data_IF_237086165715
#
_entry.id   IF_237086165715
#
_cell.length_a   1.000
_cell.length_b   1.000
_cell.length_c   1.000
_cell.angle_alpha   90.00
_cell.angle_beta   90.00
_cell.angle_gamma   90.00
#
_symmetry.space_group_name_H-M   'P 1'
#
loop_
_entity.id
_entity.type
_entity.pdbx_description
1 polymer ?
#
# COMPACT_ATOMS: atom_id res chain seq x y z
N UNK A 1 27.47 3.98 4.40
CA UNK A 1 27.25 3.28 4.37
C UNK A 1 25.47 2.68 3.76
N UNK A 2 25.24 2.26 2.93
CA UNK A 2 23.85 2.43 2.59
C UNK A 2 22.76 1.46 2.84
N UNK A 3 21.44 1.74 3.70
CA UNK A 3 20.53 1.15 4.02
C UNK A 3 19.91 0.47 3.32
N UNK A 4 19.97 -0.67 3.58
CA UNK A 4 19.11 -1.67 2.63
C UNK A 4 17.71 -1.99 3.07
N UNK A 5 16.98 -1.06 3.78
CA UNK A 5 15.74 -1.46 3.73
C UNK A 5 14.53 -1.80 2.42
N UNK A 6 14.01 -2.93 3.02
CA UNK A 6 12.84 -2.94 1.93
C UNK A 6 11.87 -1.84 2.27
N UNK A 7 11.46 -1.45 0.67
CA UNK A 7 10.75 0.05 0.20
C UNK A 7 9.51 -1.29 -0.39
N UNK A 8 8.63 -1.04 0.55
CA UNK A 8 7.28 -1.66 0.42
C UNK A 8 6.46 -0.69 -0.32
N UNK A 9 5.80 -1.01 -1.47
CA UNK A 9 4.08 -0.12 -1.80
C UNK A 9 3.03 -0.66 -1.23
N UNK A 10 1.92 -0.32 -0.55
CA UNK A 10 0.70 -0.67 -0.13
C UNK A 10 0.26 -0.22 -1.21
N UNK A 11 -0.89 -1.46 -1.20
CA UNK A 11 -2.19 -1.24 -1.99
C UNK A 11 -3.09 -0.50 -0.54
N UNK A 12 -4.71 0.12 -1.25
CA UNK A 12 -5.32 0.42 -0.41
C UNK A 12 -5.98 -0.08 0.57
N UNK A 13 -6.29 -1.67 -0.57
CA UNK A 13 -6.79 -2.59 0.69
C UNK A 13 -6.18 -2.84 2.01
N UNK A 14 -4.84 -2.58 2.19
CA UNK A 14 -3.70 -2.52 3.35
C UNK A 14 -3.49 -1.64 4.33
N UNK A 15 -4.29 -0.59 3.52
CA UNK A 15 -4.59 0.56 4.29
C UNK A 15 -5.65 0.79 5.24
N UNK A 16 -6.51 0.22 4.85
CA UNK A 16 -8.01 -0.16 5.24
C UNK A 16 -7.80 -1.09 6.21
N UNK A 17 -7.33 -2.22 6.18
CA UNK A 17 -6.97 -3.34 7.31
C UNK A 17 -6.32 -3.02 8.42
N UNK A 18 -5.69 -1.89 7.96
CA UNK A 18 -5.20 -1.01 9.20
C UNK A 18 -5.85 -0.43 10.08
N UNK A 19 -6.91 0.51 9.23
CA UNK A 19 -8.23 1.27 10.02
C UNK A 19 -8.91 0.54 10.51
N UNK A 20 -9.33 -0.67 10.47
CA UNK A 20 -10.32 -0.91 10.81
C UNK A 20 -10.18 -2.65 11.54
N UNK A 21 -9.69 -2.68 12.78
CA UNK A 21 -9.42 -3.60 13.06
C UNK A 21 -10.44 -4.96 12.99
N UNK A 22 -11.54 -4.76 12.89
CA UNK A 22 -12.92 -6.11 12.50
C UNK A 22 -12.25 -6.65 11.31
N UNK A 23 -11.80 -5.89 10.36
CA UNK A 23 -10.79 -6.83 9.10
C UNK A 23 -10.03 -8.10 9.37
N UNK A 24 -10.23 -9.02 8.41
CA UNK A 24 -9.20 -10.17 8.35
C UNK A 24 -7.91 -10.11 8.64
N UNK A 25 -7.31 -8.80 7.65
CA UNK A 25 -5.96 -8.82 7.53
C UNK A 25 -5.83 -7.64 8.27
N UNK A 26 -6.10 -7.28 9.24
CA UNK A 26 -6.06 -6.07 9.90
C UNK A 26 -4.66 -6.16 11.32
N UNK A 27 -4.48 -7.34 11.78
CA UNK A 27 -3.20 -8.14 12.62
C UNK A 27 -1.95 -8.52 11.46
N UNK A 28 -2.03 -8.56 10.16
CA UNK A 28 -0.80 -8.65 9.59
C UNK A 28 -0.72 -7.14 9.20
N UNK A 29 -1.66 -6.35 8.88
CA UNK A 29 -1.06 -4.74 8.53
C UNK A 29 -0.62 -4.00 9.59
N UNK A 30 -1.20 -4.35 11.10
CA UNK A 30 -0.50 -3.72 12.63
C UNK A 30 0.82 -4.65 12.17
N UNK A 31 1.59 -5.64 12.00
CA UNK A 31 3.08 -5.95 12.00
C UNK A 31 3.25 -4.66 10.68
N UNK A 32 2.86 -4.90 9.79
CA UNK A 32 3.87 -4.53 8.48
C UNK A 32 3.95 -2.39 9.13
N UNK A 33 2.77 -1.91 9.69
CA UNK A 33 3.07 -0.68 10.09
C UNK A 33 4.07 -0.12 11.13
N UNK A 34 3.79 -1.49 11.75
CA UNK A 34 4.47 -1.57 12.91
C UNK A 34 6.26 -1.14 12.88
N UNK A 35 6.20 -2.23 11.78
CA UNK A 35 8.07 -2.36 11.36
C UNK A 35 8.52 -1.12 10.86
N UNK A 36 7.71 -0.40 10.06
CA UNK A 36 7.90 0.44 9.29
C UNK A 36 8.02 1.73 10.38
N UNK A 37 7.10 2.23 11.47
CA UNK A 37 7.08 2.72 12.44
C UNK A 37 8.46 2.99 13.80
N UNK A 38 8.96 1.75 13.48
CA UNK A 38 10.31 1.04 13.97
C UNK A 38 11.22 1.12 13.10
N UNK A 39 11.55 1.49 12.18
CA UNK A 39 12.41 2.07 11.00
C UNK A 39 13.49 0.86 10.15
N UNK A 40 12.22 -0.38 10.03
CA UNK A 40 13.21 -1.33 10.19
C UNK A 40 12.78 -1.69 8.29
N UNK A 41 11.80 -0.77 7.70
CA UNK A 41 10.87 -0.78 6.50
C UNK A 41 10.95 0.76 5.88
N UNK A 42 10.65 0.87 4.68
CA UNK A 42 9.98 1.71 4.61
C UNK A 42 8.85 1.83 3.57
N UNK A 43 7.46 2.41 4.01
CA UNK A 43 6.29 2.46 3.38
C UNK A 43 6.29 3.18 2.41
N UNK A 44 5.84 3.22 1.25
CA UNK A 44 5.15 3.81 0.57
C UNK A 44 3.56 3.73 0.32
N UNK A 45 2.73 4.82 0.32
CA UNK A 45 1.37 4.77 -0.32
C UNK A 45 1.04 6.40 -0.71
N UNK A 46 0.04 6.09 -1.56
CA UNK A 46 -0.19 7.31 -2.52
C UNK A 46 -1.30 8.03 -1.72
N UNK A 47 -1.29 9.68 -1.87
CA UNK A 47 -2.36 10.42 -1.51
C UNK A 47 -4.21 9.79 -1.38
N UNK A 48 -4.24 9.14 -3.11
CA UNK A 48 -5.38 8.76 -3.64
C UNK A 48 -5.72 7.20 -2.82
N UNK A 49 -4.50 6.76 -1.80
CA UNK A 49 -4.89 5.93 -0.96
C UNK A 49 -5.84 6.26 0.54
N UNK A 50 -5.42 7.56 0.99
CA UNK A 50 -6.13 8.24 1.84
C UNK A 50 -7.07 8.42 1.43
N UNK A 51 -7.69 8.63 0.18
CA UNK A 51 -8.82 9.16 0.02
C UNK A 51 -9.77 8.41 -0.35
N UNK A 52 -9.09 7.49 -0.66
CA UNK A 52 -9.71 5.74 -0.86
C UNK A 52 -10.61 5.19 0.25
N UNK A 53 -9.45 5.39 1.29
CA UNK A 53 -9.40 4.63 2.88
C UNK A 53 -10.76 5.18 3.38
N UNK A 54 -10.52 6.65 3.03
CA UNK A 54 -11.47 7.37 3.78
C UNK A 54 -12.86 7.25 3.46
N UNK A 55 -12.93 7.23 2.01
CA UNK A 55 -14.40 7.12 1.41
C UNK A 55 -15.14 5.51 1.89
N UNK A 56 -14.24 4.65 1.86
CA UNK A 56 -14.35 3.43 2.34
C UNK A 56 -15.23 3.10 3.84
N UNK A 57 -14.54 3.44 4.72
CA UNK A 57 -14.58 3.76 5.60
C UNK A 57 -15.99 4.75 6.58
N UNK A 58 -16.25 5.57 5.45
CA UNK A 58 -17.29 6.71 5.84
C UNK A 58 -18.61 5.97 5.80
N UNK A 59 -18.79 4.97 4.79
CA UNK A 59 -19.75 3.54 4.19
C UNK A 59 -20.25 2.90 5.66
N UNK A 60 -19.14 2.23 6.52
CA UNK A 60 -19.03 1.67 7.99
C UNK A 60 -19.64 2.53 8.81
N UNK A 61 -20.91 1.49 9.39
CA UNK A 61 -21.94 1.61 10.73
C UNK A 61 -20.68 2.58 11.92
N UNK A 62 -21.37 3.50 12.45
CA UNK A 62 -20.58 3.69 13.98
C UNK A 62 -19.19 4.13 13.53
N UNK A 63 -19.22 4.87 12.09
CA UNK A 63 -17.14 5.53 11.94
C UNK A 63 -16.97 6.21 12.96
N UNK A 64 -16.20 6.68 13.40
CA UNK A 64 -15.65 7.60 14.48
C UNK A 64 -14.51 8.85 13.17
N UNK A 65 -15.27 9.22 12.88
CA UNK A 65 -14.24 10.17 11.61
C UNK A 65 -13.20 10.69 12.47
N UNK A 66 -12.99 10.97 13.63
CA UNK A 66 -12.15 11.83 14.51
C UNK A 66 -11.11 11.38 14.41
N UNK A 67 -11.24 9.42 14.99
CA UNK A 67 -10.31 8.83 15.08
C UNK A 67 -9.78 8.37 14.11
N UNK A 68 -10.22 8.08 12.98
CA UNK A 68 -9.84 8.02 11.70
C UNK A 68 -8.91 9.09 11.43
N UNK A 69 -9.20 10.02 11.25
CA UNK A 69 -8.30 11.53 11.08
C UNK A 69 -7.39 11.14 11.85
N UNK A 70 -7.07 11.47 13.42
CA UNK A 70 -6.22 10.62 13.79
C UNK A 70 -4.90 9.78 13.82
N UNK A 71 -5.88 8.99 13.36
CA UNK A 71 -4.81 7.88 12.69
C UNK A 71 -4.00 7.72 11.41
N UNK A 72 -4.49 8.95 10.88
CA UNK A 72 -4.37 8.89 9.29
C UNK A 72 -2.93 9.99 9.78
N UNK A 73 -3.54 10.75 10.53
CA UNK A 73 -2.15 11.92 10.79
C UNK A 73 -0.80 11.05 11.23
N UNK A 74 -1.22 10.77 12.27
CA UNK A 74 -0.12 9.32 12.68
C UNK A 74 0.48 9.09 11.90
N UNK A 75 0.05 7.96 10.92
CA UNK A 75 0.91 7.47 9.72
C UNK A 75 1.54 8.33 8.85
N UNK A 76 1.14 9.39 8.71
CA UNK A 76 1.72 10.44 8.11
C UNK A 76 3.21 10.78 8.17
N UNK A 77 3.34 10.34 10.20
CA UNK A 77 4.50 11.07 10.41
C UNK A 77 5.75 10.27 10.37
N UNK A 78 5.36 8.48 9.44
CA UNK A 78 6.51 7.69 9.54
C UNK A 78 6.50 6.77 7.85
N UNK A 79 5.54 7.43 7.29
CA UNK A 79 5.28 7.19 6.09
C UNK A 79 5.54 7.44 4.53
N UNK A 80 6.04 6.90 3.65
CA UNK A 80 6.52 7.84 2.49
C UNK A 80 5.27 8.55 1.90
N UNK A 81 4.48 9.23 1.07
CA UNK A 81 3.50 9.26 0.84
C UNK A 81 3.50 10.15 -1.04
N UNK A 82 3.33 9.63 -1.68
CA UNK A 82 3.56 9.81 -2.91
C UNK A 82 1.95 9.80 -3.94
N UNK A 83 2.39 10.37 -4.90
CA UNK A 83 1.06 10.58 -5.99
C UNK A 83 1.27 9.71 -7.31
N UNK A 84 0.49 9.64 -7.74
CA UNK A 84 -0.12 8.84 -8.92
C UNK A 84 0.28 10.05 -10.06
N UNK A 85 1.32 9.96 -10.90
CA UNK A 85 1.59 11.06 -12.01
C UNK A 85 1.11 10.36 -12.90
N UNK A 86 0.80 11.76 -13.99
CA UNK A 86 0.47 11.52 -15.52
C UNK A 86 1.27 9.93 -16.12
N UNK A 87 2.74 10.31 -16.35
CA UNK A 87 3.43 9.16 -16.65
C UNK A 87 2.83 8.01 -16.40
N UNK A 88 2.32 7.63 -15.39
CA UNK A 88 1.96 6.05 -14.66
C UNK A 88 1.06 6.08 -15.01
N UNK A 89 -0.22 7.03 -15.81
CA UNK A 89 -1.45 7.21 -15.94
C UNK A 89 -1.10 6.46 -17.39
N UNK A 90 -0.33 7.12 -18.26
CA UNK A 90 0.31 6.91 -19.55
C UNK A 90 0.80 5.44 -19.75
N UNK A 91 1.76 5.27 -19.12
CA UNK A 91 2.45 3.63 -18.20
C UNK A 91 0.98 2.54 -18.84
N UNK A 92 0.05 2.62 -17.63
CA UNK A 92 -1.30 2.26 -17.56
C UNK A 92 -1.91 2.19 -18.72
N UNK A 93 -1.53 2.91 -20.15
CA UNK A 93 -2.96 2.89 -21.14
C UNK A 93 -2.09 2.09 -21.96
N UNK A 94 -0.43 2.45 -22.24
CA UNK A 94 0.53 1.99 -23.27
C UNK A 94 0.92 0.43 -22.54
N UNK A 95 0.59 -0.22 -21.43
CA UNK A 95 0.97 -1.30 -20.99
C UNK A 95 -0.11 -2.10 -20.35
N UNK A 96 -1.46 -2.02 -20.84
CA UNK A 96 -2.74 -2.22 -19.68
C UNK A 96 -2.70 -3.79 -19.72
N UNK A 97 -2.60 -4.80 -18.83
CA UNK A 97 -3.01 -5.71 -18.78
C UNK A 97 -4.32 -6.21 -17.82
N UNK A 98 -5.24 -5.10 -17.92
CA UNK A 98 -6.86 -5.56 -17.09
C UNK A 98 -7.35 -5.53 -16.30
N UNK A 99 -6.49 -4.56 -15.37
CA UNK A 99 -6.78 -3.50 -14.33
C UNK A 99 -6.22 -2.27 -14.35
N UNK A 100 -6.62 -1.20 -14.94
CA UNK A 100 -6.16 0.10 -14.64
C UNK A 100 -5.61 0.70 -13.54
N UNK A 101 -6.38 0.63 -12.37
CA UNK A 101 -6.02 1.03 -11.08
C UNK A 101 -4.76 0.64 -11.13
N UNK A 102 -4.62 -0.79 -10.81
CA UNK A 102 -3.10 -1.60 -10.25
C UNK A 102 -2.22 -1.16 -11.73
N UNK A 103 -2.07 -0.79 -12.56
CA UNK A 103 -1.07 -0.46 -13.62
C UNK A 103 -0.36 0.37 -13.30
N UNK A 104 -1.73 1.36 -12.99
CA UNK A 104 -0.88 2.86 -12.34
C UNK A 104 -0.05 3.03 -11.59
N UNK A 105 -0.72 2.01 -10.26
CA UNK A 105 -0.25 1.53 -9.19
C UNK A 105 1.81 1.17 -9.46
N UNK A 106 1.39 -0.13 -9.98
CA UNK A 106 2.48 -0.73 -10.38
C UNK A 106 3.68 -0.21 -10.95
N UNK A 107 3.15 1.03 -11.87
CA UNK A 107 4.09 2.35 -12.66
C UNK A 107 4.71 3.19 -11.68
N UNK A 108 4.07 3.47 -10.74
CA UNK A 108 4.12 4.68 -9.42
C UNK A 108 5.14 3.40 -8.38
N UNK A 109 5.00 2.66 -8.28
CA UNK A 109 5.81 1.35 -7.08
C UNK A 109 7.12 1.75 -8.05
N UNK A 110 7.24 1.50 -9.39
CA UNK A 110 8.27 1.24 -9.98
C UNK A 110 9.06 2.58 -9.91
N UNK A 111 8.56 3.44 -10.39
CA UNK A 111 9.36 4.70 -9.90
C UNK A 111 10.19 5.29 -8.91
N UNK A 112 9.12 4.89 -7.75
CA UNK A 112 9.65 5.01 -6.38
C UNK A 112 10.57 3.84 -5.72
N UNK A 113 11.21 3.14 -6.88
CA UNK A 113 12.71 2.12 -6.70
C UNK A 113 11.50 1.16 -5.42
N UNK A 114 10.10 1.11 -5.24
CA UNK A 114 9.54 0.21 -4.34
C UNK A 114 10.90 -1.67 -4.78
N UNK A 115 10.85 -2.34 -3.64
CA UNK A 115 11.44 -3.46 -4.03
C UNK A 115 9.70 -4.51 -4.06
N UNK A 116 9.07 -4.41 -3.53
CA UNK A 116 7.70 -5.08 -3.34
C UNK A 116 6.55 -4.32 -3.09
N UNK A 117 5.52 -5.06 -3.94
CA UNK A 117 4.09 -4.63 -3.49
C UNK A 117 3.01 -4.68 -2.47
N UNK A 118 2.65 -5.05 -2.17
CA UNK A 118 1.94 -5.56 -0.63
C UNK A 118 0.14 -5.28 -0.98
N UNK A 119 -0.37 -6.49 -1.74
CA UNK A 119 -1.92 -6.84 -2.00
C UNK A 119 -2.46 -7.97 -1.28
N UNK A 120 -3.96 -7.57 -1.22
CA UNK A 120 -4.61 -8.71 -1.19
C UNK A 120 -5.54 -9.46 -2.39
N UNK A 121 -5.58 -8.42 -3.50
CA UNK A 121 -6.02 -8.48 -4.24
C UNK A 121 -5.80 -9.43 -5.07
N UNK A 122 -6.37 -10.69 -5.21
CA UNK A 122 -5.95 -11.77 -6.27
C UNK A 122 -5.27 -11.67 -7.69
N UNK A 123 -5.94 -10.03 -8.47
CA UNK A 123 -6.14 -10.06 -9.50
C UNK A 123 -4.86 -9.06 -9.74
N UNK A 124 -4.56 -8.64 -9.07
CA UNK A 124 -2.87 -7.33 -8.47
C UNK A 124 -1.96 -8.84 -8.64
N UNK A 125 -1.65 -9.18 -7.64
CA UNK A 125 -0.97 -10.71 -7.27
C UNK A 125 -0.67 -11.68 -8.82
N UNK A 126 -1.95 -11.64 -9.49
CA UNK A 126 -1.64 -12.06 -10.79
C UNK A 126 -1.18 -11.61 -12.05
N UNK A 127 -0.36 -10.90 -11.80
CA UNK A 127 -0.16 -9.75 -12.85
C UNK A 127 1.26 -10.44 -13.27
N UNK A 128 1.59 -10.49 -14.52
CA UNK A 128 2.58 -11.37 -15.02
C UNK A 128 3.97 -10.90 -14.37
N UNK A 129 4.82 -11.69 -13.78
CA UNK A 129 6.23 -11.18 -13.54
C UNK A 129 7.37 -10.55 -14.82
N UNK A 130 7.65 -9.36 -14.46
CA UNK A 130 8.09 -8.35 -15.30
C UNK A 130 9.31 -7.85 -14.45
N UNK A 131 9.80 -7.22 -15.04
CA UNK A 131 11.18 -5.92 -14.06
C UNK A 131 9.92 -5.02 -13.42
N UNK A 132 10.48 -4.74 -12.20
CA UNK A 132 9.77 -4.27 -11.43
C UNK A 132 9.46 -5.09 -9.64
N UNK A 133 8.74 -4.40 -9.08
CA UNK A 133 8.38 -5.06 -7.73
C UNK A 133 7.93 -6.00 -7.90
N UNK A 134 8.48 -7.36 -6.80
CA UNK A 134 7.53 -8.33 -6.55
C UNK A 134 6.65 -8.48 -5.81
N UNK A 135 5.57 -8.99 -6.52
CA UNK A 135 3.43 -9.00 -5.60
C UNK A 135 3.96 -9.78 -4.49
N UNK A 136 3.55 -9.47 -3.30
CA UNK A 136 3.27 -10.42 -2.34
C UNK A 136 2.16 -10.02 -1.47
N UNK A 137 1.45 -11.11 -0.89
CA UNK A 137 0.64 -10.77 0.11
C UNK A 137 1.21 -10.22 1.44
N UNK A 138 -0.09 -9.39 1.92
CA UNK A 138 0.29 -9.18 3.54
C UNK A 138 1.32 -10.25 4.88
N UNK A 139 0.50 -11.34 4.19
CA UNK A 139 1.22 -12.61 5.29
C UNK A 139 2.22 -13.24 4.28
N UNK A 140 2.25 -13.02 3.38
CA UNK A 140 3.86 -13.62 2.84
C UNK A 140 4.65 -12.45 3.16
N UNK A 141 4.67 -11.02 3.25
CA UNK A 141 5.71 -10.15 3.78
C UNK A 141 5.79 -10.03 5.20
N UNK A 142 5.10 -10.38 6.08
CA UNK A 142 4.98 -10.77 7.38
C UNK A 142 6.03 -11.95 7.53
N UNK A 143 5.89 -12.89 6.98
CA UNK A 143 7.07 -13.83 6.78
C UNK A 143 8.16 -13.81 6.56
N UNK A 144 8.12 -12.77 5.48
CA UNK A 144 9.86 -12.43 4.99
C UNK A 144 10.35 -11.64 6.21
N UNK A 145 9.82 -10.63 7.13
CA UNK A 145 9.98 -9.73 7.52
C UNK A 145 10.23 -10.25 9.15
N UNK A 146 10.14 -11.34 9.26
CA UNK A 146 9.99 -12.10 11.15
C UNK A 146 11.11 -12.73 10.92
#
# INVERSE_FOLDING_TARGET
MVDNKIRAFLDTNVLIDLLDEERPGAEDASVIFHAAKCGLIEIFLTTQSFIDAEYVASRAPGLDREKLFNSMLKLMGYVNIGHIYWTDVRNAILNFTGDFEDDAQFSNASFEGCDVIITSDKKFLSRPATDGPTMLTPAQFVAKIS
#
